data_IF_210299401781
#
_entry.id   IF_210299401781
#
_cell.length_a   1.000
_cell.length_b   1.000
_cell.length_c   1.000
_cell.angle_alpha   90.00
_cell.angle_beta   90.00
_cell.angle_gamma   90.00
#
_symmetry.space_group_name_H-M   'P 1'
#
loop_
_entity.id
_entity.type
_entity.pdbx_description
1 polymer ?
#
# COMPACT_ATOMS: atom_id res chain seq x y z
N UNK A 1 26.19 7.72 25.29
CA UNK A 1 25.24 7.13 24.54
C UNK A 1 26.14 8.37 23.23
N UNK A 2 26.49 7.63 22.26
CA UNK A 2 27.09 8.54 21.10
C UNK A 2 26.34 9.15 20.31
N UNK A 3 26.19 10.84 20.52
CA UNK A 3 25.51 11.62 19.84
C UNK A 3 25.46 11.32 18.17
N UNK A 4 24.72 11.13 17.48
CA UNK A 4 24.79 10.82 16.04
C UNK A 4 25.03 12.03 15.47
N UNK A 5 25.88 11.83 14.31
CA UNK A 5 26.49 12.66 13.60
C UNK A 5 25.40 14.01 13.14
N UNK A 6 25.48 15.52 13.15
CA UNK A 6 24.57 16.41 13.18
C UNK A 6 24.57 16.10 11.19
N UNK A 7 23.95 15.77 10.64
CA UNK A 7 23.31 15.68 9.23
C UNK A 7 23.54 16.67 8.68
N UNK A 8 23.91 17.63 7.88
CA UNK A 8 24.25 19.14 7.17
C UNK A 8 23.09 18.75 6.20
N UNK A 9 21.91 19.01 6.53
CA UNK A 9 20.58 19.33 5.38
C UNK A 9 20.77 20.27 4.58
N UNK A 10 20.96 19.94 3.37
CA UNK A 10 21.37 20.86 2.35
C UNK A 10 19.77 21.22 1.23
N UNK A 11 18.73 20.07 1.82
CA UNK A 11 17.39 20.15 1.33
C UNK A 11 16.34 19.53 2.21
N UNK A 12 15.56 20.72 2.05
CA UNK A 12 14.43 20.68 3.11
C UNK A 12 13.00 20.04 2.32
N UNK A 13 12.20 19.13 2.54
CA UNK A 13 11.16 18.73 2.41
C UNK A 13 9.53 18.97 3.02
N UNK A 14 9.07 19.65 2.51
CA UNK A 14 7.89 20.06 2.94
C UNK A 14 6.42 19.56 2.30
N UNK A 15 5.85 18.38 3.30
CA UNK A 15 4.91 17.81 2.90
C UNK A 15 3.78 17.91 3.69
N UNK A 16 2.65 17.53 2.61
CA UNK A 16 1.09 17.67 3.06
C UNK A 16 0.69 15.86 3.04
N UNK A 17 0.58 15.64 4.58
CA UNK A 17 0.49 13.96 4.74
C UNK A 17 -1.26 13.98 5.10
N UNK A 18 -1.88 13.11 4.41
CA UNK A 18 -3.12 13.15 4.48
C UNK A 18 -3.36 11.73 5.25
N UNK A 19 -4.45 11.53 6.20
CA UNK A 19 -5.32 10.72 6.79
C UNK A 19 -6.88 10.63 7.13
N UNK A 20 -6.68 9.64 6.00
CA UNK A 20 -8.13 9.67 6.35
C UNK A 20 -8.94 8.95 7.43
N UNK A 21 -9.96 9.39 8.28
CA UNK A 21 -10.56 9.07 9.40
C UNK A 21 -11.84 8.42 9.81
N UNK A 22 -12.16 7.57 10.12
CA UNK A 22 -13.62 6.96 9.89
C UNK A 22 -13.44 6.15 11.44
N UNK A 23 -14.38 6.89 12.32
CA UNK A 23 -15.05 5.83 13.70
C UNK A 23 -13.66 5.23 14.05
N UNK A 24 -12.36 6.03 14.06
CA UNK A 24 -10.88 5.14 15.05
C UNK A 24 -10.87 5.41 16.03
N UNK A 25 -10.76 4.90 17.09
CA UNK A 25 -10.47 5.37 18.67
C UNK A 25 -9.15 6.20 18.76
N UNK A 26 -9.80 7.09 19.98
CA UNK A 26 -8.94 8.30 19.96
C UNK A 26 -7.40 8.14 20.51
N UNK A 27 -7.05 7.00 21.30
CA UNK A 27 -5.63 6.75 21.03
C UNK A 27 -5.13 5.86 20.65
N UNK A 28 -6.08 5.02 19.73
CA UNK A 28 -5.43 4.89 18.26
C UNK A 28 -4.85 5.63 17.28
N UNK A 29 -5.59 6.78 16.69
CA UNK A 29 -5.66 8.18 16.37
C UNK A 29 -4.62 9.60 16.56
N UNK A 30 -4.24 8.97 18.25
CA UNK A 30 -3.57 10.36 18.66
C UNK A 30 -1.92 9.56 18.56
N UNK A 31 -1.65 8.35 18.48
CA UNK A 31 -0.53 7.65 17.96
C UNK A 31 -0.24 7.90 16.53
N UNK A 32 -1.04 7.50 15.61
CA UNK A 32 -1.03 8.15 13.97
C UNK A 32 -0.26 9.64 13.72
N UNK A 33 -1.60 10.28 14.62
CA UNK A 33 -0.71 11.99 14.71
C UNK A 33 0.32 12.20 15.36
N UNK A 34 0.87 12.10 16.03
CA UNK A 34 2.25 11.84 16.76
C UNK A 34 2.94 11.63 16.03
N UNK A 35 3.16 10.14 15.08
CA UNK A 35 4.03 9.94 14.42
C UNK A 35 4.30 10.66 13.58
N UNK A 36 3.62 11.70 12.69
CA UNK A 36 3.70 12.48 11.55
C UNK A 36 4.48 13.97 12.16
N UNK A 37 4.04 13.94 13.16
CA UNK A 37 4.40 14.96 13.88
C UNK A 37 5.68 15.20 14.90
N UNK A 38 5.67 14.61 14.69
CA UNK A 38 7.64 13.87 15.61
C UNK A 38 8.74 13.88 14.36
N UNK A 39 8.43 14.03 13.16
CA UNK A 39 9.20 14.02 12.06
C UNK A 39 10.31 14.88 12.31
N UNK A 40 11.78 14.74 12.71
CA UNK A 40 12.75 15.64 13.01
C UNK A 40 12.93 16.04 11.86
N UNK A 41 13.96 17.38 12.32
CA UNK A 41 14.30 17.66 11.06
C UNK A 41 13.70 19.38 10.33
N UNK A 42 14.73 19.78 9.55
CA UNK A 42 13.60 21.14 8.86
C UNK A 42 12.93 20.92 8.06
N UNK A 43 11.98 20.13 8.02
CA UNK A 43 11.34 19.74 7.69
C UNK A 43 9.57 20.48 7.73
N UNK A 44 8.86 20.88 6.93
CA UNK A 44 7.71 21.30 6.90
C UNK A 44 6.78 20.48 6.58
N UNK A 45 5.45 20.12 7.44
CA UNK A 45 4.60 19.02 7.89
C UNK A 45 3.16 19.86 8.12
N UNK A 46 2.26 19.88 7.24
CA UNK A 46 1.08 19.61 7.17
C UNK A 46 0.46 18.11 7.59
N UNK A 47 -0.30 17.97 8.73
CA UNK A 47 -1.45 16.84 8.48
C UNK A 47 -2.73 17.16 8.20
N UNK A 48 -3.41 16.67 7.30
CA UNK A 48 -4.95 16.76 6.79
C UNK A 48 -5.60 15.20 7.46
N UNK A 49 -6.31 15.83 8.44
CA UNK A 49 -7.18 14.39 8.94
C UNK A 49 -8.45 14.48 8.07
N UNK A 50 -8.78 13.83 7.31
CA UNK A 50 -10.21 13.77 6.54
C UNK A 50 -11.25 12.96 6.99
N UNK A 51 -12.13 14.09 7.98
CA UNK A 51 -12.92 12.54 8.74
C UNK A 51 -13.91 12.17 7.33
N UNK A 52 -14.38 11.21 7.53
CA UNK A 52 -15.28 10.80 6.94
C UNK A 52 -16.26 10.36 7.33
N UNK A 53 -16.96 11.48 7.71
CA UNK A 53 -18.10 11.29 8.42
C UNK A 53 -18.38 10.19 9.60
N UNK A 54 -17.29 10.28 10.11
CA UNK A 54 -17.18 9.58 11.80
C UNK A 54 -18.24 9.92 12.50
N UNK A 55 -19.03 8.69 12.85
CA UNK A 55 -20.43 8.79 13.56
C UNK A 55 -19.92 8.54 15.22
N UNK A 56 -18.79 7.71 15.81
CA UNK A 56 -18.27 8.17 16.86
C UNK A 56 -18.12 9.56 17.35
N UNK A 57 -18.85 9.54 18.48
CA UNK A 57 -17.94 10.89 19.18
C UNK A 57 -16.99 11.27 20.23
N UNK A 58 -16.37 10.16 20.53
CA UNK A 58 -14.88 10.12 21.06
C UNK A 58 -13.71 10.58 19.34
N UNK A 59 -14.02 10.06 18.78
CA UNK A 59 -13.60 10.14 17.41
C UNK A 59 -13.28 11.46 16.86
N UNK A 60 -15.00 11.90 16.77
CA UNK A 60 -14.79 13.26 16.48
C UNK A 60 -14.30 14.75 17.25
N UNK A 61 -14.60 14.30 18.66
CA UNK A 61 -14.06 14.89 19.39
C UNK A 61 -12.50 15.16 19.34
N UNK A 62 -12.03 14.13 19.45
CA UNK A 62 -10.09 13.71 19.37
C UNK A 62 -9.71 14.38 17.83
N UNK A 63 -10.40 14.27 16.84
CA UNK A 63 -10.24 15.20 15.72
C UNK A 63 -10.42 16.58 16.28
N UNK A 64 -11.15 17.31 16.47
CA UNK A 64 -11.23 18.68 17.09
C UNK A 64 -9.95 19.12 17.83
N UNK A 65 -9.97 18.33 19.19
CA UNK A 65 -8.90 18.26 19.80
C UNK A 65 -7.34 18.12 19.35
N UNK A 66 -6.82 17.74 18.21
CA UNK A 66 -6.08 17.66 17.26
C UNK A 66 -5.36 18.56 16.73
N UNK A 67 -6.65 19.31 15.96
CA UNK A 67 -7.27 20.19 15.30
C UNK A 67 -6.34 21.41 16.34
N UNK A 68 -7.34 21.86 17.30
CA UNK A 68 -6.62 23.07 18.51
C UNK A 68 -5.57 22.50 19.21
N UNK A 69 -5.03 21.61 19.01
CA UNK A 69 -3.67 21.18 19.88
C UNK A 69 -2.53 21.29 19.17
N UNK A 70 -2.77 21.78 18.04
CA UNK A 70 -1.49 22.20 16.85
C UNK A 70 -1.80 22.54 15.76
N UNK A 71 -1.41 23.60 15.30
CA UNK A 71 -1.42 24.93 14.42
C UNK A 71 -0.83 23.84 12.93
N UNK A 72 -0.40 22.42 12.80
CA UNK A 72 0.30 22.26 11.75
C UNK A 72 -0.84 20.96 11.65
N UNK A 73 -2.36 20.92 12.42
CA UNK A 73 -3.36 19.96 11.91
C UNK A 73 -4.28 20.34 11.23
N UNK A 74 -5.02 19.90 10.80
CA UNK A 74 -6.11 20.39 9.50
C UNK A 74 -7.24 19.29 9.93
N UNK A 75 -8.64 19.31 9.75
CA UNK A 75 -9.90 18.32 9.88
C UNK A 75 -10.61 19.27 8.58
N UNK A 76 -10.65 18.21 7.85
CA UNK A 76 -11.44 18.48 6.74
C UNK A 76 -12.68 17.42 7.10
N UNK A 77 -13.77 18.20 6.89
CA UNK A 77 -15.42 16.68 7.55
C UNK A 77 -15.44 16.69 5.97
N UNK A 78 -16.18 15.28 5.74
CA UNK A 78 -16.89 15.25 4.74
C UNK A 78 -18.76 15.15 5.83
N UNK A 79 -19.53 15.31 4.50
CA UNK A 79 -21.44 15.40 5.03
C UNK A 79 -21.65 14.23 4.83
N UNK A 80 -21.02 13.10 4.29
CA UNK A 80 -21.06 11.73 3.86
C UNK A 80 -20.15 10.40 4.31
N UNK A 81 -20.16 9.65 4.19
CA UNK A 81 -18.72 8.52 4.41
C UNK A 81 -19.03 7.89 3.04
N UNK A 82 -18.24 8.07 2.62
CA UNK A 82 -17.66 8.15 0.79
C UNK A 82 -16.73 6.85 0.79
N UNK A 83 -15.83 6.50 1.83
CA UNK A 83 -14.67 5.53 1.52
C UNK A 83 -13.46 6.06 1.51
N UNK A 84 -12.21 5.61 1.70
CA UNK A 84 -10.80 6.16 1.67
C UNK A 84 -10.27 6.29 0.60
N UNK A 85 -10.98 5.98 -0.80
CA UNK A 85 -10.77 6.57 -1.87
C UNK A 85 -10.77 8.16 -1.91
N UNK A 86 -11.96 8.34 -1.94
CA UNK A 86 -12.54 9.71 -2.07
C UNK A 86 -12.28 10.56 -0.99
N UNK A 87 -11.45 10.11 0.37
CA UNK A 87 -11.12 11.10 1.52
C UNK A 87 -9.90 11.39 1.19
N UNK A 88 -8.77 10.43 0.71
CA UNK A 88 -7.51 10.79 0.10
C UNK A 88 -7.79 11.71 -0.94
N UNK A 89 -8.11 11.75 -1.96
CA UNK A 89 -8.86 12.53 -2.95
C UNK A 89 -9.00 13.86 -2.07
N UNK A 90 -9.74 14.01 -1.37
CA UNK A 90 -9.81 15.57 -0.80
C UNK A 90 -8.84 15.93 -0.01
N UNK A 91 -8.30 15.29 0.82
CA UNK A 91 -6.77 15.29 1.20
C UNK A 91 -6.16 15.76 0.36
N UNK A 92 -5.53 15.28 -0.98
CA UNK A 92 -4.78 15.89 -1.89
C UNK A 92 -4.86 17.25 -2.28
N UNK A 93 -6.92 17.53 -2.82
CA UNK A 93 -7.40 18.37 -3.17
C UNK A 93 -6.79 20.07 -2.02
N UNK A 94 -6.94 19.26 -0.76
CA UNK A 94 -6.81 20.14 0.55
C UNK A 94 -5.35 20.53 0.59
N UNK A 95 -4.19 20.01 0.22
CA UNK A 95 -2.99 20.00 0.36
C UNK A 95 -2.36 20.87 -0.45
N UNK A 96 -1.34 21.92 0.58
CA UNK A 96 -0.42 23.00 0.74
C UNK A 96 1.00 22.71 -0.13
N UNK A 97 1.48 21.74 0.24
CA UNK A 97 2.97 21.08 -0.46
C UNK A 97 2.89 20.64 -1.72
N UNK A 98 3.71 20.39 -1.88
CA UNK A 98 4.10 19.73 -3.49
C UNK A 98 4.28 18.18 -3.16
N UNK A 99 4.86 17.92 -2.21
CA UNK A 99 5.02 16.16 -1.79
C UNK A 99 3.52 16.05 -0.94
N UNK A 100 3.32 14.87 -1.17
CA UNK A 100 2.10 14.17 -0.71
C UNK A 100 2.73 12.83 0.18
N UNK A 101 2.17 12.96 1.16
CA UNK A 101 2.47 11.07 2.12
C UNK A 101 0.93 11.18 2.30
N UNK A 102 0.78 9.88 2.80
CA UNK A 102 -0.50 8.96 3.05
C UNK A 102 0.36 8.58 4.38
N UNK A 103 -1.02 8.49 5.58
CA UNK A 103 -1.10 7.30 7.02
C UNK A 103 -2.54 6.86 7.21
N UNK A 104 -3.10 5.70 6.98
CA UNK A 104 -3.94 5.36 8.09
C UNK A 104 -3.96 5.57 9.07
N UNK A 105 -5.08 6.11 9.83
CA UNK A 105 -5.81 6.61 10.93
C UNK A 105 -5.10 5.34 12.17
N UNK A 106 -4.83 4.06 12.02
CA UNK A 106 -4.66 3.03 13.00
C UNK A 106 -3.26 2.71 12.50
N UNK A 107 -2.76 3.36 11.66
CA UNK A 107 -0.58 2.99 11.16
C UNK A 107 0.52 3.91 11.75
N UNK A 108 1.41 3.43 11.55
CA UNK A 108 2.91 4.40 11.93
C UNK A 108 3.75 5.01 10.88
N UNK A 109 4.06 6.29 11.13
CA UNK A 109 5.70 6.59 10.41
C UNK A 109 6.32 6.65 11.01
N UNK A 110 7.42 5.56 10.85
CA UNK A 110 8.72 5.62 11.76
C UNK A 110 9.48 6.93 11.91
N UNK A 111 10.05 7.05 12.88
CA UNK A 111 11.28 8.03 13.22
C UNK A 111 12.29 8.16 11.85
N UNK A 112 12.59 9.44 11.37
CA UNK A 112 13.47 10.09 10.33
C UNK A 112 13.20 9.28 9.13
N UNK A 113 11.92 9.06 8.67
CA UNK A 113 11.03 9.10 6.95
C UNK A 113 11.37 9.82 6.28
N UNK A 114 11.46 11.29 6.93
CA UNK A 114 11.62 12.44 5.90
C UNK A 114 12.77 12.90 5.70
N UNK A 115 14.33 12.37 6.59
CA UNK A 115 15.28 12.95 6.49
C UNK A 115 15.88 11.75 5.30
N UNK A 116 15.33 10.41 5.35
CA UNK A 116 15.57 9.74 4.72
C UNK A 116 15.32 9.52 3.02
N UNK A 117 13.75 9.98 2.90
CA UNK A 117 13.47 11.10 1.92
C UNK A 117 13.91 12.16 1.21
N UNK A 118 14.45 13.07 2.07
CA UNK A 118 15.42 14.19 1.78
C UNK A 118 16.99 13.82 1.51
N UNK A 119 17.46 12.53 1.90
CA UNK A 119 18.38 11.90 1.55
C UNK A 119 18.50 11.94 -0.09
N UNK A 120 17.46 11.43 0.20
CA UNK A 120 17.43 10.56 -1.96
C UNK A 120 16.65 11.71 -3.13
N UNK A 121 16.14 12.52 -2.06
CA UNK A 121 16.59 14.15 -2.88
C UNK A 121 17.73 14.86 -3.36
N UNK A 122 18.53 14.91 -2.20
CA UNK A 122 19.95 15.40 -2.54
C UNK A 122 20.49 14.46 -3.46
N UNK A 123 20.33 12.88 -3.54
CA UNK A 123 21.11 12.08 -4.67
C UNK A 123 20.25 12.44 -6.26
N UNK A 124 18.77 12.31 -5.96
CA UNK A 124 18.15 12.67 -7.04
C UNK A 124 17.33 13.37 -7.26
N UNK A 125 17.52 14.99 -7.51
CA UNK A 125 17.11 15.77 -6.91
C UNK A 125 15.60 16.30 -7.94
N UNK A 126 15.58 15.44 -9.15
CA UNK A 126 14.05 15.21 -10.04
C UNK A 126 13.45 13.87 -9.42
N UNK A 127 13.61 13.48 -8.30
CA UNK A 127 13.05 12.23 -7.90
C UNK A 127 11.55 12.75 -8.20
N UNK A 128 10.41 11.82 -8.08
CA UNK A 128 8.86 12.42 -8.18
C UNK A 128 7.94 11.37 -7.38
N UNK A 129 8.64 10.20 -7.37
CA UNK A 129 7.97 8.93 -6.62
C UNK A 129 9.30 8.68 -5.46
N UNK A 130 9.02 8.23 -4.13
CA UNK A 130 10.28 8.23 -2.85
C UNK A 130 9.33 6.91 -2.28
N UNK A 131 9.66 5.30 -2.83
CA UNK A 131 8.98 4.80 -1.97
C UNK A 131 10.05 3.84 -1.25
N UNK A 132 9.35 2.66 -0.25
CA UNK A 132 10.42 1.88 1.18
C UNK A 132 9.60 1.28 1.29
N UNK A 133 9.99 0.56 2.32
CA UNK A 133 9.25 -1.06 3.06
C UNK A 133 8.87 -0.42 4.38
N UNK A 134 8.22 -1.86 4.97
CA UNK A 134 7.02 -1.36 6.05
C UNK A 134 7.61 -2.45 7.05
N UNK A 135 7.30 -2.35 7.84
CA UNK A 135 7.43 -3.36 9.30
C UNK A 135 5.76 -3.69 9.72
N UNK A 136 5.32 -4.47 10.41
CA UNK A 136 4.11 -5.00 10.73
C UNK A 136 4.61 -4.65 12.17
N UNK A 137 3.65 -3.94 13.21
CA UNK A 137 3.66 -4.32 14.36
C UNK A 137 2.32 -5.06 14.99
N UNK A 138 2.82 -6.41 15.71
CA UNK A 138 1.74 -6.91 15.97
C UNK A 138 1.25 -6.83 17.45
N UNK A 139 0.07 -7.14 18.02
CA UNK A 139 -0.54 -6.83 19.24
C UNK A 139 -0.14 -6.92 20.60
N UNK A 140 1.19 -8.06 20.87
CA UNK A 140 1.97 -8.33 21.28
C UNK A 140 3.31 -7.15 21.36
N UNK A 141 3.20 -6.64 20.58
CA UNK A 141 4.51 -5.40 20.65
C UNK A 141 5.95 -6.02 19.69
N UNK A 142 5.42 -6.78 19.25
CA UNK A 142 6.43 -7.98 18.13
C UNK A 142 6.19 -7.00 16.91
N UNK A 143 7.49 -6.31 16.32
CA UNK A 143 8.27 -5.85 15.52
C UNK A 143 8.40 -6.77 13.83
N UNK A 144 7.69 -7.03 13.30
CA UNK A 144 8.18 -8.00 11.83
C UNK A 144 8.51 -6.82 10.92
N UNK A 145 9.68 -6.87 10.20
CA UNK A 145 9.91 -6.51 8.77
C UNK A 145 9.11 -7.48 7.51
N UNK A 146 8.59 -6.14 6.40
CA UNK A 146 8.00 -6.85 5.91
C UNK A 146 9.53 -7.32 4.93
N UNK A 147 9.14 -8.57 3.66
CA UNK A 147 10.37 -8.89 3.27
C UNK A 147 10.99 -7.85 2.16
N UNK A 148 12.48 -7.59 2.42
CA UNK A 148 12.88 -6.49 1.61
C UNK A 148 12.95 -6.69 -0.26
N UNK A 149 13.24 -6.19 -0.76
CA UNK A 149 12.69 -5.98 -2.08
C UNK A 149 14.29 -6.28 -2.33
N UNK A 150 14.55 -7.58 -3.20
CA UNK A 150 15.88 -7.75 -3.84
C UNK A 150 15.61 -7.56 -5.25
N UNK A 151 15.44 -6.44 -5.62
CA UNK A 151 15.21 -5.74 -7.14
C UNK A 151 16.98 -6.11 -7.66
N UNK A 152 16.93 -6.61 -8.43
CA UNK A 152 17.96 -6.40 -9.55
C UNK A 152 18.20 -5.12 -10.13
N UNK A 153 18.07 -3.80 -9.59
CA UNK A 153 18.85 -2.59 -10.88
C UNK A 153 20.31 -3.26 -11.19
N UNK A 154 20.68 -2.35 -12.45
CA UNK A 154 21.77 -1.72 -13.36
C UNK A 154 22.83 -1.00 -12.04
N UNK A 155 23.75 -1.10 -12.28
CA UNK A 155 24.45 -0.09 -11.09
C UNK A 155 24.41 1.25 -11.33
N UNK A 156 24.13 1.67 -11.85
CA UNK A 156 23.67 3.38 -12.32
C UNK A 156 22.39 3.40 -11.72
N UNK A 157 21.82 3.18 -11.11
CA UNK A 157 20.31 3.19 -10.95
C UNK A 157 20.59 2.49 -8.81
N UNK A 158 21.58 2.31 -8.65
CA UNK A 158 22.19 1.70 -7.27
C UNK A 158 22.71 3.10 -6.75
N UNK A 159 21.94 4.24 -5.67
CA UNK A 159 22.13 5.00 -4.77
C UNK A 159 23.03 4.62 -3.30
N UNK A 160 23.20 5.99 -2.91
CA UNK A 160 23.67 5.03 -1.66
C UNK A 160 22.00 4.72 -0.34
N UNK A 161 21.55 5.65 -0.58
CA UNK A 161 19.96 5.74 0.03
C UNK A 161 18.77 4.93 -0.05
N UNK A 162 18.64 4.73 -1.58
CA UNK A 162 18.06 4.30 -2.26
C UNK A 162 18.65 3.49 -3.73
N UNK A 163 17.26 2.78 -4.52
CA UNK A 163 17.04 2.49 -5.43
C UNK A 163 16.39 2.66 -6.49
N UNK A 164 16.92 3.40 -8.04
CA UNK A 164 16.17 3.71 -8.94
C UNK A 164 14.99 2.63 -9.36
N UNK A 165 14.01 2.23 -9.10
CA UNK A 165 13.08 1.44 -10.00
C UNK A 165 12.39 1.91 -11.40
N UNK A 166 13.23 1.90 -12.48
CA UNK A 166 12.23 2.36 -13.89
C UNK A 166 10.84 1.51 -14.21
N UNK A 167 10.41 1.76 -15.01
CA UNK A 167 9.02 0.68 -15.79
C UNK A 167 9.95 -0.15 -16.64
N UNK A 168 9.74 -1.19 -16.51
CA UNK A 168 8.78 -2.05 -15.75
C UNK A 168 9.12 -2.90 -14.10
N UNK A 169 10.66 -2.31 -13.84
CA UNK A 169 10.82 -2.96 -12.60
C UNK A 169 10.09 -2.63 -11.67
N UNK A 170 9.45 -1.12 -11.55
CA UNK A 170 8.52 -0.71 -10.19
C UNK A 170 7.43 -1.29 -10.50
N UNK A 171 6.74 -1.57 -11.59
CA UNK A 171 5.53 -2.13 -11.44
C UNK A 171 5.80 -3.85 -11.49
N UNK A 172 6.63 -4.34 -11.80
CA UNK A 172 7.17 -5.82 -10.46
C UNK A 172 6.90 -5.88 -9.74
N UNK A 173 7.51 -4.78 -8.70
CA UNK A 173 7.51 -4.16 -7.68
C UNK A 173 5.92 -4.62 -6.55
N UNK A 174 5.38 -3.77 -7.57
CA UNK A 174 3.97 -3.48 -7.26
C UNK A 174 3.09 -4.44 -7.22
N UNK A 175 3.76 -5.46 -8.27
CA UNK A 175 2.45 -6.51 -8.37
C UNK A 175 3.27 -7.56 -7.28
N UNK A 176 4.80 -8.11 -7.10
CA UNK A 176 4.60 -9.12 -6.26
C UNK A 176 4.84 -8.74 -4.92
N UNK A 177 4.56 -7.37 -4.66
CA UNK A 177 4.06 -7.31 -3.11
C UNK A 177 3.17 -6.31 -2.99
N UNK A 178 2.25 -7.01 -1.66
CA UNK A 178 1.45 -5.73 -1.28
C UNK A 178 2.36 -4.78 -0.55
N UNK A 179 2.23 -3.48 -1.26
CA UNK A 179 2.92 -2.15 -0.98
C UNK A 179 2.02 -1.16 -0.26
N UNK A 180 1.86 -0.83 1.04
CA UNK A 180 0.77 0.16 1.46
C UNK A 180 1.25 1.06 1.03
N UNK A 181 0.50 2.23 0.23
CA UNK A 181 0.71 3.54 0.26
C UNK A 181 1.27 4.59 1.02
N UNK A 182 1.50 3.98 2.21
CA UNK A 182 2.13 4.96 3.56
C UNK A 182 3.06 5.09 3.06
N UNK A 183 3.78 3.68 3.14
CA UNK A 183 5.31 3.78 2.51
C UNK A 183 5.86 4.61 1.41
N UNK A 184 5.27 5.48 0.39
CA UNK A 184 5.49 6.38 -0.32
C UNK A 184 5.40 7.61 -0.18
N UNK A 185 6.06 8.55 -0.82
CA UNK A 185 5.89 10.17 -0.75
C UNK A 185 5.50 10.23 -2.14
N UNK A 186 5.25 11.36 -2.94
CA UNK A 186 4.91 11.34 -4.16
C UNK A 186 4.96 12.78 -4.35
N UNK A 187 5.23 13.53 -5.43
CA UNK A 187 4.93 15.23 -5.62
C UNK A 187 3.62 14.99 -6.37
N UNK A 188 2.53 15.56 -5.60
CA UNK A 188 1.12 15.77 -5.94
C UNK A 188 0.92 16.05 -7.00
N UNK A 189 1.52 16.30 -8.17
CA UNK A 189 1.34 16.32 -9.44
C UNK A 189 1.19 15.01 -10.25
N UNK A 190 1.78 13.87 -9.53
CA UNK A 190 2.05 12.83 -9.82
C UNK A 190 0.82 11.99 -9.71
N UNK A 191 0.36 12.20 -8.67
CA UNK A 191 -1.37 11.46 -8.29
C UNK A 191 -2.42 12.32 -9.36
N UNK A 192 -2.21 13.70 -9.50
CA UNK A 192 -3.71 13.89 -10.53
C UNK A 192 -3.34 13.41 -12.22
N UNK A 193 -1.96 13.35 -12.57
CA UNK A 193 -1.49 12.79 -13.71
C UNK A 193 -1.93 11.45 -14.16
N UNK A 194 -1.93 10.84 -12.51
CA UNK A 194 -2.22 9.25 -12.90
C UNK A 194 -3.67 8.73 -12.81
N UNK A 195 -4.73 10.39 -12.95
CA UNK A 195 -5.89 9.86 -12.78
C UNK A 195 -6.92 10.12 -11.32
N UNK A 196 -5.59 10.32 -10.24
CA UNK A 196 -6.14 10.32 -8.78
C UNK A 196 -6.84 8.65 -8.69
N UNK A 197 -7.65 8.97 -6.99
CA UNK A 197 -7.77 7.25 -6.81
C UNK A 197 -9.06 7.26 -7.26
N UNK A 198 -9.71 6.09 -7.85
CA UNK A 198 -10.91 5.89 -8.08
C UNK A 198 -12.12 5.63 -7.66
N UNK A 199 -12.81 6.72 -7.07
CA UNK A 199 -14.12 6.68 -5.91
C UNK A 199 -14.56 5.62 -6.18
N UNK A 200 -14.84 4.94 -7.16
CA UNK A 200 -16.15 3.81 -6.99
C UNK A 200 -15.22 2.59 -6.63
N UNK A 201 -13.86 2.29 -6.22
CA UNK A 201 -13.38 1.14 -5.31
C UNK A 201 -13.08 1.68 -3.61
N UNK A 202 -13.46 0.41 -3.04
CA UNK A 202 -13.74 0.38 -2.07
C UNK A 202 -12.42 -0.11 -1.08
N UNK A 203 -11.56 -0.79 -1.88
CA UNK A 203 -10.21 -1.79 -1.71
C UNK A 203 -9.49 -1.30 -3.40
N UNK A 204 -8.18 -1.34 -2.88
CA UNK A 204 -6.87 -1.55 -3.74
C UNK A 204 -7.10 -0.48 -4.95
N UNK A 205 -7.77 0.62 -4.84
CA UNK A 205 -7.75 2.19 -4.84
C UNK A 205 -6.61 2.83 -5.04
N UNK A 206 -5.60 2.37 -3.60
CA UNK A 206 -3.92 3.13 -3.73
C UNK A 206 -3.26 2.32 -4.45
N UNK A 207 -3.76 0.55 -4.57
CA UNK A 207 -2.96 0.44 -5.38
C UNK A 207 -2.50 0.14 -6.93
N UNK A 208 -4.16 0.44 -7.51
CA UNK A 208 -4.69 1.13 -8.89
C UNK A 208 -3.60 1.94 -9.19
N UNK A 209 -4.09 3.19 -7.87
CA UNK A 209 -3.19 4.59 -8.17
C UNK A 209 -1.51 4.28 -8.78
N UNK A 210 -0.73 3.51 -7.06
CA UNK A 210 0.68 3.01 -7.41
C UNK A 210 0.87 2.55 -8.52
N UNK A 211 0.03 1.52 -9.08
CA UNK A 211 0.37 1.06 -10.80
C UNK A 211 -0.09 2.10 -12.06
N UNK A 212 -0.56 2.82 -11.61
CA UNK A 212 -0.62 4.33 -13.00
C UNK A 212 0.37 5.10 -12.60
N UNK A 213 0.90 5.27 -11.45
CA UNK A 213 1.96 6.07 -11.33
C UNK A 213 3.25 5.27 -11.83
N UNK A 214 3.65 3.96 -11.77
CA UNK A 214 4.53 3.26 -12.25
C UNK A 214 4.87 3.57 -13.41
N UNK A 215 4.46 3.84 -14.23
CA UNK A 215 3.99 4.19 -16.17
C UNK A 215 4.33 5.37 -16.07
N UNK A 216 4.66 6.90 -15.02
CA UNK A 216 4.29 7.90 -15.41
C UNK A 216 5.83 8.28 -14.90
N UNK A 217 6.50 7.99 -13.94
CA UNK A 217 7.43 7.91 -12.74
C UNK A 217 8.61 6.79 -12.60
N UNK A 218 9.51 6.64 -12.29
CA UNK A 218 10.47 5.80 -11.80
C UNK A 218 10.64 6.21 -9.91
N UNK A 219 10.28 4.49 -8.95
CA UNK A 219 10.33 4.74 -8.12
C UNK A 219 11.75 4.55 -7.42
N UNK A 220 11.90 5.60 -6.71
CA UNK A 220 13.30 5.78 -5.84
C UNK A 220 12.64 4.92 -4.46
N UNK A 221 13.32 3.71 -4.35
CA UNK A 221 12.85 2.64 -3.18
C UNK A 221 14.38 3.00 -1.93
N UNK A 222 13.92 3.12 -0.99
CA UNK A 222 14.76 3.04 -0.02
C UNK A 222 14.38 1.49 0.36
N UNK A 223 15.73 0.78 0.83
CA UNK A 223 15.79 -0.34 1.46
C UNK A 223 15.48 -0.63 3.31
N UNK A 224 14.77 0.41 3.44
CA UNK A 224 14.29 0.64 5.48
C UNK A 224 13.07 0.71 4.99
N UNK A 225 12.85 0.38 6.38
CA UNK A 225 11.30 0.51 6.56
C UNK A 225 10.77 2.09 6.68
N UNK A 226 9.65 2.63 5.63
CA UNK A 226 9.05 3.83 5.98
C UNK A 226 7.57 4.12 6.73
N UNK A 227 6.85 2.71 6.54
CA UNK A 227 6.09 2.94 7.46
C UNK A 227 5.89 1.29 8.33
N UNK A 228 4.71 1.40 9.46
CA UNK A 228 4.78 0.57 9.97
C UNK A 228 2.93 0.23 10.45
N UNK A 229 2.82 -1.03 9.85
CA UNK A 229 1.43 -1.47 10.04
C UNK A 229 1.00 -1.89 11.41
N UNK A 230 0.01 -1.14 12.04
CA UNK A 230 -0.37 -1.76 13.18
C UNK A 230 -1.43 -2.79 13.22
N UNK A 231 -1.04 -4.15 13.48
CA UNK A 231 -1.99 -5.30 13.59
C UNK A 231 -2.97 -5.53 15.01
N UNK A 232 -4.15 -4.29 15.10
CA UNK A 232 -4.56 -3.98 16.18
C UNK A 232 -6.08 -4.75 15.77
N UNK A 233 -6.58 -5.63 16.92
CA UNK A 233 -8.39 -6.70 17.31
C UNK A 233 -9.30 -6.65 15.92
N UNK A 234 -9.32 -5.67 15.52
CA UNK A 234 -10.76 -4.91 14.33
C UNK A 234 -10.44 -4.64 12.78
N UNK A 235 -9.35 -4.68 12.33
CA UNK A 235 -9.14 -4.30 11.04
C UNK A 235 -9.97 -4.45 10.44
N UNK A 236 -10.30 -3.95 9.51
CA UNK A 236 -11.09 -4.43 7.77
C UNK A 236 -10.70 -5.79 7.23
N UNK A 237 -9.17 -5.97 7.59
CA UNK A 237 -8.87 -7.17 6.94
C UNK A 237 -8.73 -8.08 7.34
N UNK A 238 -9.83 -8.14 8.67
CA UNK A 238 -9.71 -9.34 9.31
C UNK A 238 -11.22 -10.05 8.49
N UNK A 239 -12.19 -9.29 7.88
CA UNK A 239 -13.19 -10.19 7.56
C UNK A 239 -12.89 -10.95 5.93
N UNK A 240 -12.43 -12.22 6.05
CA UNK A 240 -12.31 -13.04 4.60
C UNK A 240 -13.19 -12.84 3.59
N UNK A 241 -14.59 -12.74 4.12
CA UNK A 241 -15.36 -12.67 3.08
C UNK A 241 -15.71 -11.14 2.87
N UNK A 242 -15.19 -9.95 3.51
CA UNK A 242 -15.57 -8.63 2.87
C UNK A 242 -14.00 -8.50 2.24
N UNK A 243 -12.78 -9.20 2.06
CA UNK A 243 -11.19 -8.95 1.44
C UNK A 243 -11.68 -9.79 0.00
N UNK A 244 -12.52 -10.61 0.18
CA UNK A 244 -12.13 -11.51 -1.39
C UNK A 244 -13.37 -10.74 -2.42
N UNK A 245 -14.48 -10.30 -1.58
CA UNK A 245 -15.28 -9.11 -2.89
C UNK A 245 -14.66 -7.91 -2.90
N UNK A 246 -13.87 -7.73 -2.45
CA UNK A 246 -13.14 -6.62 -2.41
C UNK A 246 -11.85 -5.92 -3.16
N UNK A 247 -11.33 -7.06 -2.91
CA UNK A 247 -10.33 -7.32 -3.80
C UNK A 247 -10.31 -7.84 -5.53
N UNK A 248 -11.27 -8.53 -5.82
CA UNK A 248 -11.86 -8.00 -6.84
C UNK A 248 -12.27 -7.12 -7.22
N UNK A 249 -13.12 -6.16 -6.50
CA UNK A 249 -12.80 -4.99 -7.64
C UNK A 249 -11.82 -4.04 -8.06
N UNK A 250 -11.00 -4.15 -7.26
CA UNK A 250 -9.33 -3.52 -7.64
C UNK A 250 -8.93 -4.26 -8.43
N UNK A 251 -8.89 -5.48 -8.64
CA UNK A 251 -8.12 -6.37 -9.83
C UNK A 251 -9.10 -6.13 -11.16
N UNK A 252 -10.52 -6.08 -11.23
CA UNK A 252 -11.32 -6.21 -12.16
C UNK A 252 -11.06 -4.23 -13.10
N UNK A 253 -10.82 -3.36 -12.00
CA UNK A 253 -10.52 -2.16 -12.54
C UNK A 253 -9.03 -2.20 -12.89
N UNK A 254 -8.11 -2.66 -12.41
CA UNK A 254 -7.18 -2.64 -13.04
C UNK A 254 -7.01 -3.39 -14.52
N UNK A 255 -7.50 -4.54 -14.68
CA UNK A 255 -7.85 -5.17 -15.98
C UNK A 255 -8.48 -4.02 -16.72
N UNK A 256 -9.25 -3.31 -16.70
CA UNK A 256 -10.14 -2.35 -17.30
C UNK A 256 -9.63 -1.23 -17.72
N UNK A 257 -8.20 -1.12 -16.93
CA UNK A 257 -7.75 0.22 -17.18
C UNK A 257 -7.29 0.19 -18.43
N UNK A 258 -7.86 1.30 -19.39
CA UNK A 258 -6.81 2.18 -20.79
C UNK A 258 -5.52 2.11 -20.28
N UNK A 259 -5.10 3.00 -19.63
CA UNK A 259 -3.41 3.55 -19.15
C UNK A 259 -2.62 1.90 -18.82
N UNK A 260 -3.44 1.29 -18.11
CA UNK A 260 -2.30 -0.17 -17.97
C UNK A 260 -2.50 -0.81 -19.07
N UNK A 261 -2.67 -0.74 -20.04
CA UNK A 261 -2.67 -1.84 -21.56
C UNK A 261 -1.28 -2.14 -21.77
N UNK A 262 -0.06 -0.57 -21.60
CA UNK A 262 0.91 -1.48 -22.01
C UNK A 262 1.84 -2.35 -21.05
N UNK A 263 1.45 -2.91 -19.54
CA UNK A 263 1.92 -3.46 -18.71
C UNK A 263 0.77 -4.88 -18.29
N UNK A 264 0.14 -5.27 -19.93
CA UNK A 264 -0.59 -6.36 -19.72
C UNK A 264 0.05 -7.85 -19.49
N UNK A 265 1.13 -8.08 -19.71
CA UNK A 265 1.83 -8.84 -18.98
C UNK A 265 2.12 -9.27 -17.72
N UNK A 266 2.49 -8.21 -16.65
CA UNK A 266 2.21 -8.13 -15.45
C UNK A 266 1.51 -8.13 -14.91
N UNK A 267 0.15 -7.47 -15.48
CA UNK A 267 -1.15 -7.34 -15.25
C UNK A 267 -1.99 -8.82 -14.90
N UNK A 268 -1.85 -9.21 -16.08
CA UNK A 268 -2.00 -10.75 -16.55
C UNK A 268 -1.94 -11.79 -14.76
N UNK A 269 -0.53 -11.82 -15.07
CA UNK A 269 0.08 -12.50 -14.10
C UNK A 269 -0.54 -12.29 -12.09
N UNK A 270 -0.26 -10.68 -12.06
CA UNK A 270 -1.41 -10.14 -10.74
C UNK A 270 -2.91 -10.62 -10.50
N UNK A 271 -3.84 -10.12 -11.92
CA UNK A 271 -5.22 -10.40 -11.95
C UNK A 271 -5.00 -12.04 -11.68
N UNK A 272 -4.73 -12.50 -12.17
CA UNK A 272 -4.55 -14.24 -12.27
C UNK A 272 -3.95 -14.86 -10.50
N UNK A 273 -3.17 -14.10 -9.85
CA UNK A 273 -2.48 -14.26 -8.75
C UNK A 273 -3.24 -13.99 -7.70
N UNK A 274 -3.99 -13.00 -7.69
CA UNK A 274 -5.24 -12.22 -6.84
C UNK A 274 -6.47 -12.98 -6.61
N UNK A 275 -6.64 -13.47 -8.66
CA UNK A 275 -8.44 -14.60 -8.09
C UNK A 275 -7.81 -16.02 -7.47
N UNK A 276 -6.84 -16.32 -7.06
CA UNK A 276 -5.94 -17.48 -7.26
C UNK A 276 -5.87 -16.99 -5.70
N UNK A 277 -5.44 -15.93 -4.54
CA UNK A 277 -5.68 -15.86 -3.53
C UNK A 277 -6.96 -15.69 -2.75
N UNK A 278 -7.67 -15.51 -3.39
CA UNK A 278 -9.33 -15.18 -3.50
C UNK A 278 -10.08 -16.67 -3.33
N UNK A 279 -9.81 -17.08 -4.41
CA UNK A 279 -10.00 -18.53 -4.13
C UNK A 279 -9.81 -19.38 -3.38
N UNK A 280 -8.47 -19.16 -2.77
CA UNK A 280 -7.93 -20.06 -1.53
C UNK A 280 -8.02 -19.73 -0.45
N UNK A 281 -8.97 -18.48 0.03
CA UNK A 281 -9.22 -17.56 1.32
C UNK A 281 -10.72 -18.05 1.20
N UNK A 282 -11.47 -18.21 0.10
CA UNK A 282 -13.00 -18.44 0.71
C UNK A 282 -12.90 -20.11 0.98
N UNK A 283 -11.87 -21.12 0.32
CA UNK A 283 -11.74 -22.80 0.19
C UNK A 283 -11.57 -22.84 1.63
N UNK A 284 -10.27 -21.94 2.14
CA UNK A 284 -9.62 -22.06 4.06
C UNK A 284 -11.02 -21.85 5.16
N UNK A 285 -11.69 -20.71 4.33
CA UNK A 285 -13.16 -20.50 5.30
C UNK A 285 -13.86 -21.38 4.88
N UNK A 286 -14.14 -22.58 4.39
CA UNK A 286 -15.38 -23.41 4.21
C UNK A 286 -16.04 -23.33 2.85
N UNK A 287 -15.98 -21.83 2.15
CA UNK A 287 -16.97 -21.52 0.90
C UNK A 287 -16.44 -22.09 -0.61
N UNK A 288 -16.28 -23.63 -0.05
CA UNK A 288 -15.03 -24.25 -1.28
C UNK A 288 -15.68 -23.80 -3.39
N UNK A 289 -17.24 -23.32 -2.59
CA UNK A 289 -18.14 -23.74 -4.18
C UNK A 289 -17.63 -22.05 -4.57
N UNK A 290 -17.58 -21.12 -4.48
CA UNK A 290 -17.10 -19.77 -4.28
C UNK A 290 -15.36 -19.99 -4.49
N UNK A 291 -14.73 -20.20 -3.88
CA UNK A 291 -13.23 -20.63 -3.91
C UNK A 291 -13.05 -21.20 -5.84
N UNK A 292 -14.05 -22.42 -5.84
CA UNK A 292 -13.87 -22.87 -6.93
C UNK A 292 -14.23 -22.19 -8.36
N UNK A 293 -14.97 -21.02 -8.22
CA UNK A 293 -15.77 -20.01 -9.18
C UNK A 293 -14.63 -18.71 -9.19
N UNK A 294 -13.69 -18.90 -8.39
CA UNK A 294 -12.46 -17.39 -8.42
C UNK A 294 -11.71 -18.17 -8.50
N UNK A 295 -11.23 -19.39 -8.70
CA UNK A 295 -10.44 -20.80 -9.62
C UNK A 295 -10.52 -20.43 -10.88
N UNK A 296 -11.74 -20.62 -11.24
CA UNK A 296 -12.33 -20.53 -12.98
C UNK A 296 -12.60 -19.25 -13.36
N UNK A 297 -12.39 -18.16 -12.68
CA UNK A 297 -12.30 -16.67 -13.28
C UNK A 297 -10.99 -16.15 -13.27
N UNK A 298 -9.89 -17.23 -12.46
CA UNK A 298 -8.32 -17.21 -12.91
C UNK A 298 -8.30 -17.81 -14.58
N UNK A 299 -8.69 -18.61 -14.29
CA UNK A 299 -8.56 -19.16 -15.97
C UNK A 299 -8.95 -18.57 -16.96
N UNK A 300 -10.09 -17.34 -16.76
CA UNK A 300 -10.33 -16.34 -17.90
C UNK A 300 -9.54 -15.61 -17.72
N UNK A 301 -8.24 -15.68 -16.97
CA UNK A 301 -7.17 -14.21 -17.11
C UNK A 301 -5.88 -14.79 -17.94
N UNK A 302 -5.65 -16.47 -17.75
CA UNK A 302 -4.79 -17.28 -17.59
C UNK A 302 -5.23 -18.42 -18.39
N UNK A 303 -5.30 -18.77 -19.20
CA UNK A 303 -5.59 -19.98 -19.72
C UNK A 303 -4.75 -21.55 -19.78
N UNK A 304 -3.58 -21.10 -19.73
CA UNK A 304 -2.53 -22.22 -19.80
C UNK A 304 -2.30 -22.97 -18.42
N UNK A 305 -3.06 -21.71 -17.22
CA UNK A 305 -2.62 -22.82 -15.64
C UNK A 305 -3.62 -23.41 -15.80
N UNK A 306 -4.51 -24.57 -16.56
CA UNK A 306 -5.52 -25.34 -16.72
C UNK A 306 -5.05 -26.33 -15.39
N UNK A 307 -3.77 -27.07 -15.20
CA UNK A 307 -3.20 -27.63 -14.43
C UNK A 307 -3.42 -27.21 -12.88
N UNK A 308 -3.15 -25.68 -12.47
CA UNK A 308 -3.01 -25.42 -11.42
C UNK A 308 -4.86 -25.63 -10.40
N UNK A 309 -5.50 -24.52 -11.62
CA UNK A 309 -7.15 -25.38 -11.42
C UNK A 309 -7.39 -27.05 -10.88
N UNK A 310 -7.21 -27.69 -11.63
CA UNK A 310 -7.03 -29.21 -11.88
C UNK A 310 -6.73 -29.88 -10.11
N UNK A 311 -4.92 -28.84 -9.80
CA UNK A 311 -4.65 -28.93 -8.54
C UNK A 311 -5.84 -28.92 -7.33
N UNK A 312 -5.89 -27.32 -7.84
CA UNK A 312 -6.78 -26.77 -6.46
C UNK A 312 -8.04 -27.73 -6.42
N UNK A 313 -8.47 -28.08 -7.66
CA UNK A 313 -9.84 -28.62 -7.13
C UNK A 313 -9.96 -30.08 -7.22
N UNK A 314 -8.41 -30.98 -7.00
CA UNK A 314 -8.42 -32.06 -6.07
C UNK A 314 -8.34 -31.61 -4.55
N UNK A 315 -7.39 -30.86 -4.67
CA UNK A 315 -7.60 -30.25 -3.00
C UNK A 315 -8.44 -29.67 -2.34
N UNK A 316 -9.85 -29.57 -3.03
CA UNK A 316 -11.24 -29.14 -2.77
C UNK A 316 -11.55 -30.16 -1.90
N UNK A 317 -11.54 -31.70 -2.67
CA UNK A 317 -11.83 -32.77 -1.96
C UNK A 317 -11.55 -33.02 -0.95
N UNK A 318 -10.70 -32.21 -0.03
CA UNK A 318 -10.04 -32.78 1.14
C UNK A 318 -10.68 -31.90 2.50
N UNK A 319 -10.81 -31.89 3.60
CA UNK A 319 -11.23 -31.49 5.08
C UNK A 319 -10.68 -30.74 5.70
N UNK A 320 -10.48 -29.74 6.50
CA UNK A 320 -10.01 -29.19 7.88
C UNK A 320 -8.45 -29.59 7.48
N UNK A 321 -7.69 -29.62 8.36
CA UNK A 321 -6.19 -29.48 8.64
C UNK A 321 -5.36 -30.26 7.12
N UNK A 322 -6.30 -31.30 6.52
CA UNK A 322 -5.07 -31.80 5.14
C UNK A 322 -5.82 -30.72 3.84
N UNK A 323 -6.61 -29.83 3.99
CA UNK A 323 -7.17 -28.93 3.52
C UNK A 323 -6.35 -28.13 3.29
N UNK A 324 -6.47 -27.30 4.58
CA UNK A 324 -5.04 -26.16 5.22
C UNK A 324 -3.67 -26.52 4.48
N UNK A 325 -3.20 -27.36 5.15
CA UNK A 325 -1.42 -27.60 4.69
C UNK A 325 -1.79 -28.07 2.95
N UNK A 326 -2.79 -28.57 2.36
CA UNK A 326 -2.50 -28.85 1.25
C UNK A 326 -2.67 -27.12 0.31
N UNK A 327 -3.41 -26.21 1.10
CA UNK A 327 -3.35 -24.94 0.00
C UNK A 327 -2.42 -24.08 0.69
N UNK A 328 -1.94 -24.43 1.71
CA UNK A 328 -0.23 -23.56 2.15
C UNK A 328 0.25 -24.34 1.37
N UNK A 329 0.73 -25.03 1.18
CA UNK A 329 1.56 -25.98 -0.02
C UNK A 329 1.41 -25.06 -1.31
N UNK A 330 -0.08 -25.23 -1.97
CA UNK A 330 -0.01 -24.33 -3.37
C UNK A 330 0.06 -22.98 -3.13
N UNK A 331 0.00 -22.02 -2.23
CA UNK A 331 0.52 -20.81 -1.80
C UNK A 331 1.75 -20.48 -2.13
N UNK A 332 2.48 -21.39 -1.25
CA UNK A 332 3.78 -21.59 -1.06
C UNK A 332 4.41 -21.96 -2.45
N UNK A 333 4.75 -23.13 -3.20
CA UNK A 333 5.18 -23.70 -4.21
C UNK A 333 5.11 -22.19 -5.68
N UNK A 334 4.41 -21.02 -5.27
CA UNK A 334 4.35 -20.09 -6.13
C UNK A 334 4.76 -18.62 -5.10
N UNK A 335 6.03 -18.55 -4.20
CA UNK A 335 6.68 -17.16 -4.12
C UNK A 335 7.32 -16.77 -5.19
N UNK A 336 6.52 -16.50 -6.01
CA UNK A 336 7.22 -15.71 -7.38
C UNK A 336 8.89 -15.91 -7.27
N UNK A 337 8.85 -17.04 -7.82
CA UNK A 337 10.72 -16.98 -8.57
C UNK A 337 10.87 -15.82 -9.71
N UNK A 338 10.91 -14.56 -9.47
CA UNK A 338 11.11 -13.59 -10.58
C UNK A 338 12.21 -13.96 -11.19
N UNK A 339 13.04 -14.88 -11.12
CA UNK A 339 14.54 -15.25 -11.74
C UNK A 339 13.69 -16.28 -13.06
N UNK A 340 12.33 -17.25 -12.76
CA UNK A 340 11.93 -17.82 -14.00
C UNK A 340 11.78 -16.60 -15.55
N UNK A 341 11.52 -15.57 -14.80
CA UNK A 341 11.21 -14.37 -16.13
C UNK A 341 11.87 -14.09 -17.37
N UNK A 342 13.33 -14.57 -16.67
CA UNK A 342 14.22 -14.31 -17.45
C UNK A 342 14.87 -15.15 -18.80
N UNK A 343 14.27 -16.50 -18.54
CA UNK A 343 14.22 -17.68 -19.43
C UNK A 343 13.35 -16.92 -20.92
N UNK A 344 12.51 -16.38 -21.04
CA UNK A 344 11.27 -16.33 -22.27
C UNK A 344 11.76 -15.03 -22.53
N UNK A 345 12.77 -14.63 -23.45
CA UNK A 345 13.19 -13.79 -24.22
C UNK A 345 13.20 -14.17 -25.74
#
# INVERSE_FOLDING_TARGET
MPTKPAVNWKQTLDVSVICPVFNTPPGVLAVAIRSVLSQAGPHEVELILVNDCSTDPATVAALRDAADGDGRVYVVNQDRNTGPARARSVGVASARHEWIGFIDSDDLWPEGKLDQAASVLQEWPDSRWIGGSFATLLSDGTLRPAQRLTAKCPPSQVGRTAQRLCTPESTRVLVGSWHPLGTSLFRRHLITDAGDFDPRLTYGEDWLLCLRISLLAPMDYINAETYVLRRQGASLMRSPRRLSAKAVEGLQAARRDPALRIARRELRWLVYGGYKEVAMNNALNGQKLRGMLFALLALTVDPREVGELLMFLRLLRRNGPALACGLQRYSTAEQLDFSSIKSLE
#
